data_IF_541125568681
#
_entry.id   IF_541125568681
#
_cell.length_a   1.000
_cell.length_b   1.000
_cell.length_c   1.000
_cell.angle_alpha   90.00
_cell.angle_beta   90.00
_cell.angle_gamma   90.00
#
_symmetry.space_group_name_H-M   'P 1'
#
loop_
_entity.id
_entity.type
_entity.pdbx_description
1 polymer ?
#
# COMPACT_ATOMS: atom_id res chain seq x y z
N UNK A 1 -17.69 0.66 -35.98
CA UNK A 1 -18.32 0.86 -35.04
C UNK A 1 -17.51 0.69 -33.28
N UNK A 2 -17.35 -0.43 -33.27
CA UNK A 2 -16.32 -1.07 -31.63
C UNK A 2 -15.01 -0.33 -31.65
N UNK A 3 -14.21 -0.68 -33.03
CA UNK A 3 -12.87 -0.21 -33.38
C UNK A 3 -12.91 1.72 -33.08
N UNK A 4 -13.81 1.84 -33.98
CA UNK A 4 -13.90 3.83 -33.73
C UNK A 4 -13.81 4.39 -31.96
N UNK A 5 -15.09 3.78 -31.62
CA UNK A 5 -15.11 4.00 -30.04
C UNK A 5 -13.63 3.37 -29.24
N UNK A 6 -13.04 2.65 -29.37
CA UNK A 6 -11.73 2.04 -28.79
C UNK A 6 -11.00 3.45 -29.28
N UNK A 7 -10.58 3.51 -30.08
CA UNK A 7 -9.80 5.12 -30.79
C UNK A 7 -9.83 6.37 -29.84
N UNK A 8 -10.95 7.08 -29.71
CA UNK A 8 -12.12 7.97 -29.15
C UNK A 8 -11.85 7.82 -27.90
N UNK A 9 -12.06 6.98 -27.69
CA UNK A 9 -12.22 6.53 -25.70
C UNK A 9 -10.37 6.32 -25.38
N UNK A 10 -9.75 5.69 -26.33
CA UNK A 10 -8.06 5.51 -25.73
C UNK A 10 -7.54 6.87 -25.66
N UNK A 11 -7.66 8.06 -26.66
CA UNK A 11 -7.07 9.38 -26.70
C UNK A 11 -7.92 10.03 -25.96
N UNK A 12 -9.21 9.96 -25.71
CA UNK A 12 -9.34 10.71 -23.96
C UNK A 12 -8.69 10.32 -23.11
N UNK A 13 -8.86 9.02 -22.54
CA UNK A 13 -8.47 8.86 -21.33
C UNK A 13 -6.65 8.79 -21.39
N UNK A 14 -6.19 8.61 -22.90
CA UNK A 14 -4.61 8.92 -22.62
C UNK A 14 -4.47 11.09 -22.59
N UNK A 15 -5.18 11.28 -22.42
CA UNK A 15 -5.07 13.07 -22.40
C UNK A 15 -5.46 13.25 -21.19
N UNK A 16 -6.00 12.57 -20.28
CA UNK A 16 -6.94 12.77 -19.37
C UNK A 16 -5.51 12.40 -18.60
N UNK A 17 -5.01 11.04 -18.59
CA UNK A 17 -3.57 10.55 -18.23
C UNK A 17 -2.87 11.63 -18.06
N UNK A 18 -2.19 12.12 -19.38
CA UNK A 18 -0.91 13.36 -19.10
C UNK A 18 -1.36 14.64 -18.77
N UNK A 19 -2.10 14.92 -18.61
CA UNK A 19 -2.77 15.74 -17.92
C UNK A 19 -2.36 15.71 -16.70
N UNK A 20 -2.71 14.77 -15.84
CA UNK A 20 -2.83 14.21 -14.43
C UNK A 20 -1.25 14.11 -14.35
N UNK A 21 -0.73 13.49 -15.19
CA UNK A 21 1.25 13.45 -14.61
C UNK A 21 1.53 14.09 -14.87
N UNK A 22 1.05 15.33 -15.91
CA UNK A 22 2.36 16.61 -15.89
C UNK A 22 2.09 17.53 -14.54
N UNK A 23 0.41 17.49 -14.15
CA UNK A 23 0.15 18.27 -12.93
C UNK A 23 0.54 17.51 -11.67
N UNK A 24 0.74 16.51 -11.76
CA UNK A 24 1.41 15.68 -10.39
C UNK A 24 3.11 15.43 -10.29
N UNK A 25 3.93 15.98 -11.66
CA UNK A 25 4.99 16.02 -11.75
C UNK A 25 5.49 17.53 -11.22
N UNK A 26 4.64 18.24 -11.89
CA UNK A 26 5.28 20.27 -11.95
C UNK A 26 4.51 21.12 -10.83
N UNK A 27 3.21 20.23 -10.08
CA UNK A 27 2.69 21.50 -9.57
C UNK A 27 3.07 20.21 -7.80
N UNK A 28 3.44 21.37 -6.66
CA UNK A 28 3.50 21.62 -5.61
C UNK A 28 2.45 21.46 -4.56
N UNK A 29 2.69 20.30 -3.57
CA UNK A 29 1.47 19.69 -3.36
C UNK A 29 0.10 19.15 -3.46
N UNK A 30 0.09 19.88 -4.53
CA UNK A 30 -1.30 19.44 -5.74
C UNK A 30 -0.92 18.16 -6.25
N UNK A 31 0.45 18.03 -6.39
CA UNK A 31 0.97 17.30 -7.24
C UNK A 31 0.76 15.61 -6.92
N UNK A 32 0.58 15.89 -5.68
CA UNK A 32 0.97 14.66 -4.20
C UNK A 32 -0.71 14.07 -4.35
N UNK A 33 -1.95 14.69 -4.57
CA UNK A 33 -3.29 14.39 -4.72
C UNK A 33 -3.60 13.87 -6.00
N UNK A 34 -3.04 14.60 -7.18
CA UNK A 34 -3.17 14.27 -8.52
C UNK A 34 -2.32 12.87 -8.95
N UNK A 35 -1.36 12.22 -8.60
CA UNK A 35 -0.81 11.29 -8.14
C UNK A 35 -1.48 10.07 -8.09
N UNK A 36 -2.37 9.96 -6.89
CA UNK A 36 -3.47 9.02 -6.70
C UNK A 36 -4.85 8.81 -7.85
N UNK A 37 -4.84 10.24 -8.70
CA UNK A 37 -5.37 9.80 -9.38
C UNK A 37 -4.99 8.99 -11.05
N UNK A 38 -3.85 8.84 -10.99
CA UNK A 38 -3.46 8.51 -12.01
C UNK A 38 -3.73 7.34 -12.51
N UNK A 39 -4.03 6.06 -11.38
CA UNK A 39 -4.84 5.18 -11.84
C UNK A 39 -6.26 5.11 -12.59
N UNK A 40 -6.91 5.92 -12.63
CA UNK A 40 -8.30 5.75 -12.81
C UNK A 40 -8.30 5.80 -14.28
N UNK A 41 -7.97 6.71 -15.41
CA UNK A 41 -8.30 6.75 -16.38
C UNK A 41 -7.57 5.19 -17.21
N UNK A 42 -6.53 4.64 -16.48
CA UNK A 42 -5.99 2.94 -16.66
C UNK A 42 -7.28 2.06 -16.39
N UNK A 43 -7.94 2.43 -15.19
CA UNK A 43 -9.15 2.02 -14.21
C UNK A 43 -10.42 2.15 -15.22
N UNK A 44 -10.42 2.61 -15.92
CA UNK A 44 -11.66 3.21 -16.72
C UNK A 44 -11.71 2.78 -17.72
N UNK A 45 -10.30 2.31 -18.49
CA UNK A 45 -9.81 1.28 -19.75
C UNK A 45 -9.83 0.44 -19.99
N UNK A 46 -9.42 -0.22 -18.55
CA UNK A 46 -9.72 -1.55 -18.76
C UNK A 46 -10.98 -2.21 -17.74
N UNK A 47 -11.37 -1.31 -17.66
CA UNK A 47 -12.95 -2.11 -17.31
C UNK A 47 -13.84 -2.37 -18.35
N UNK A 48 -13.50 -1.53 -19.89
CA UNK A 48 -14.31 -1.70 -20.92
C UNK A 48 -13.97 -2.34 -22.00
N UNK A 49 -12.61 -2.68 -22.38
CA UNK A 49 -11.36 -2.93 -23.11
C UNK A 49 -11.10 -4.71 -23.02
N UNK A 50 -10.72 -5.59 -23.68
CA UNK A 50 -9.80 -6.62 -23.15
C UNK A 50 -8.43 -6.22 -22.71
N UNK A 51 -8.08 -7.24 -22.07
CA UNK A 51 -6.61 -7.33 -21.71
C UNK A 51 -5.71 -6.30 -22.64
N UNK A 52 -5.37 -7.50 -23.78
CA UNK A 52 -5.07 -6.69 -24.82
C UNK A 52 -4.64 -5.37 -25.28
N UNK A 53 -5.58 -4.23 -25.28
CA UNK A 53 -6.30 -3.36 -25.41
C UNK A 53 -5.65 -2.54 -24.40
N UNK A 54 -6.47 -2.54 -23.31
CA UNK A 54 -5.27 -2.42 -22.16
C UNK A 54 -4.05 -2.25 -21.72
N UNK A 55 -3.12 -3.30 -22.16
CA UNK A 55 -1.92 -3.38 -22.41
C UNK A 55 -1.46 -2.01 -23.28
N UNK A 56 -1.85 -2.20 -24.51
CA UNK A 56 -1.94 -1.56 -25.72
C UNK A 56 -1.86 0.62 -24.94
N UNK A 57 -2.99 0.48 -24.30
CA UNK A 57 -3.22 1.44 -23.81
C UNK A 57 -2.27 2.36 -22.69
N UNK A 58 -1.48 1.13 -22.22
CA UNK A 58 -0.83 1.31 -21.05
C UNK A 58 0.94 1.92 -22.00
N UNK A 59 1.48 0.62 -23.18
CA UNK A 59 2.06 0.90 -23.80
C UNK A 59 1.81 2.54 -24.65
N UNK A 60 0.92 2.80 -25.03
CA UNK A 60 1.01 4.49 -25.43
C UNK A 60 1.08 5.49 -24.40
N UNK A 61 0.76 5.18 -23.13
CA UNK A 61 0.53 5.88 -21.73
C UNK A 61 2.24 6.13 -21.67
N UNK A 62 2.69 5.27 -21.90
CA UNK A 62 4.46 5.55 -21.30
C UNK A 62 5.31 5.61 -22.42
N UNK A 63 4.71 5.59 -23.72
CA UNK A 63 5.45 6.65 -24.58
C UNK A 63 5.07 8.07 -24.58
N UNK A 64 4.04 8.53 -24.61
CA UNK A 64 3.83 9.52 -24.14
C UNK A 64 4.17 10.44 -22.86
N UNK A 65 3.96 9.63 -21.40
CA UNK A 65 5.00 10.04 -20.35
C UNK A 65 6.09 10.16 -20.44
N UNK A 66 6.95 9.53 -21.40
CA UNK A 66 8.18 9.69 -21.61
C UNK A 66 8.66 11.05 -22.51
N UNK A 67 7.65 11.20 -23.91
CA UNK A 67 7.95 12.24 -24.24
C UNK A 67 7.53 14.07 -23.75
N UNK A 68 6.84 13.88 -22.83
CA UNK A 68 6.19 15.09 -21.83
C UNK A 68 6.85 14.95 -20.44
N UNK A 69 7.31 14.60 -19.39
CA UNK A 69 7.78 14.27 -18.73
C UNK A 69 9.42 13.67 -17.95
N UNK A 70 9.52 13.07 -18.90
CA UNK A 70 11.07 12.55 -18.77
C UNK A 70 11.25 10.76 -18.47
N UNK A 71 12.28 10.11 -17.84
CA UNK A 71 12.02 8.81 -17.15
C UNK A 71 11.49 8.79 -16.24
N UNK A 72 10.86 10.22 -15.38
CA UNK A 72 10.11 9.99 -14.14
C UNK A 72 8.62 9.42 -14.68
N UNK A 73 8.42 10.14 -15.90
CA UNK A 73 7.04 9.52 -16.26
C UNK A 73 6.72 8.31 -16.35
N UNK A 74 7.63 8.13 -16.98
CA UNK A 74 7.93 6.57 -17.63
C UNK A 74 7.62 5.53 -16.26
N UNK A 75 8.45 5.67 -15.02
CA UNK A 75 8.23 4.83 -14.00
C UNK A 75 6.18 5.17 -13.52
N UNK A 76 6.12 6.27 -13.64
CA UNK A 76 4.53 6.77 -12.81
C UNK A 76 3.60 5.98 -14.23
N UNK A 77 3.62 5.53 -15.43
CA UNK A 77 3.12 5.37 -15.93
C UNK A 77 2.97 3.49 -16.06
N UNK A 78 4.25 3.17 -15.67
CA UNK A 78 4.21 1.32 -14.97
C UNK A 78 3.69 0.95 -13.80
N UNK A 79 3.84 1.99 -12.60
CA UNK A 79 3.25 2.00 -11.53
C UNK A 79 2.05 2.04 -11.77
N UNK A 80 1.61 3.09 -12.43
CA UNK A 80 -0.09 3.82 -11.90
C UNK A 80 -0.72 2.88 -12.85
N UNK A 81 -0.17 2.51 -14.10
CA UNK A 81 -0.99 1.88 -15.37
C UNK A 81 -0.89 0.50 -14.72
N UNK A 82 -0.15 -0.24 -14.56
CA UNK A 82 -0.14 -1.82 -14.42
C UNK A 82 -1.57 -1.84 -13.12
N UNK A 83 -1.39 -1.44 -11.76
CA UNK A 83 -2.14 -1.03 -11.18
C UNK A 83 -3.30 -1.09 -11.35
N UNK A 84 -3.63 0.41 -12.23
CA UNK A 84 -4.53 0.38 -13.07
C UNK A 84 -5.19 -0.47 -14.33
N UNK A 85 -4.60 -1.30 -14.61
CA UNK A 85 -4.96 -2.20 -15.77
C UNK A 85 -5.45 -3.38 -14.76
N UNK A 86 -4.69 -3.83 -13.94
CA UNK A 86 -4.79 -5.10 -13.16
C UNK A 86 -6.38 -5.05 -12.49
N UNK A 87 -6.97 -3.69 -11.49
CA UNK A 87 -7.80 -3.39 -11.29
C UNK A 87 -9.20 -3.30 -12.23
N UNK A 88 -9.10 -2.10 -13.49
CA UNK A 88 -9.96 -2.66 -14.01
C UNK A 88 -10.18 -4.09 -14.71
N UNK A 89 -9.29 -4.54 -15.09
CA UNK A 89 -10.00 -6.25 -15.69
C UNK A 89 -10.27 -7.43 -14.43
N UNK A 90 -10.08 -7.07 -13.17
CA UNK A 90 -10.77 -7.62 -12.12
C UNK A 90 -12.25 -7.14 -11.84
N UNK A 91 -12.49 -5.74 -12.09
CA UNK A 91 -13.52 -5.38 -11.59
C UNK A 91 -14.61 -5.68 -12.96
N UNK A 92 -13.95 -5.85 -14.29
CA UNK A 92 -14.72 -6.21 -15.48
C UNK A 92 -14.96 -7.60 -15.77
N UNK A 93 -13.85 -8.54 -14.58
CA UNK A 93 -14.32 -9.90 -14.15
C UNK A 93 -15.40 -10.34 -12.93
N UNK A 94 -16.15 -9.10 -12.43
CA UNK A 94 -17.24 -8.72 -10.97
C UNK A 94 -16.37 -9.62 -9.75
N UNK A 95 -15.03 -9.13 -9.86
CA UNK A 95 -14.37 -10.13 -8.86
C UNK A 95 -14.56 -9.14 -7.66
N UNK A 96 -14.49 -9.67 -6.52
CA UNK A 96 -15.22 -8.80 -5.11
C UNK A 96 -13.89 -8.11 -4.73
N UNK A 97 -14.43 -7.29 -3.77
CA UNK A 97 -12.91 -5.78 -3.86
C UNK A 97 -12.19 -6.18 -3.02
N UNK A 98 -12.10 -7.37 -2.06
CA UNK A 98 -11.23 -7.94 -1.34
C UNK A 98 -10.21 -8.92 -2.43
N UNK A 99 -10.80 -9.24 -3.64
CA UNK A 99 -10.32 -10.40 -4.28
C UNK A 99 -9.16 -9.00 -5.41
N UNK A 100 -9.59 -7.98 -5.67
CA UNK A 100 -9.14 -6.73 -6.26
C UNK A 100 -7.95 -5.82 -5.55
N UNK A 101 -8.41 -6.21 -4.21
CA UNK A 101 -7.37 -5.06 -3.39
C UNK A 101 -6.08 -6.37 -3.10
N UNK A 102 -6.47 -7.55 -3.24
CA UNK A 102 -5.18 -8.69 -3.26
C UNK A 102 -4.54 -8.48 -5.04
N UNK A 103 -5.10 -8.31 -5.64
CA UNK A 103 -4.74 -8.39 -6.86
C UNK A 103 -3.48 -6.94 -7.06
N UNK A 104 -4.32 -5.94 -6.90
CA UNK A 104 -3.67 -4.56 -6.85
C UNK A 104 -2.09 -4.81 -5.93
N UNK A 105 -2.61 -5.18 -4.41
CA UNK A 105 -1.30 -5.55 -3.84
C UNK A 105 0.02 -6.18 -4.87
N UNK A 106 -0.43 -7.22 -5.37
CA UNK A 106 0.24 -8.27 -5.72
C UNK A 106 0.94 -7.56 -6.99
N UNK A 107 0.37 -6.61 -7.97
CA UNK A 107 0.58 -5.80 -8.63
C UNK A 107 1.69 -4.31 -8.61
N UNK A 108 1.69 -3.80 -7.79
CA UNK A 108 2.51 -3.18 -6.97
C UNK A 108 3.77 -3.57 -6.05
N UNK A 109 3.58 -4.73 -5.57
CA UNK A 109 4.91 -5.39 -5.81
C UNK A 109 5.17 -5.46 -6.70
N UNK A 110 5.00 -6.83 -7.59
CA UNK A 110 5.62 -6.71 -8.47
C UNK A 110 6.20 -5.31 -9.91
N UNK A 111 5.76 -4.69 -9.67
CA UNK A 111 6.24 -3.28 -9.94
C UNK A 111 7.48 -2.87 -9.34
N UNK A 112 7.26 -2.72 -8.53
CA UNK A 112 8.38 -1.83 -7.37
C UNK A 112 9.50 -3.00 -7.38
N UNK A 113 9.34 -4.24 -7.38
CA UNK A 113 10.53 -5.27 -7.49
C UNK A 113 11.24 -5.08 -9.17
N UNK A 114 10.30 -5.07 -10.19
CA UNK A 114 10.91 -4.60 -11.09
C UNK A 114 11.41 -3.24 -11.37
N UNK A 115 11.03 -2.11 -10.80
CA UNK A 115 11.86 -0.87 -10.85
C UNK A 115 12.91 -1.00 -10.10
N UNK A 116 12.96 -1.76 -8.67
CA UNK A 116 14.05 -1.45 -8.13
C UNK A 116 14.91 -2.39 -8.71
N UNK A 117 14.65 -3.19 -9.20
CA UNK A 117 16.10 -4.62 -10.50
C UNK A 117 16.42 -3.48 -11.57
N UNK A 118 15.17 -2.71 -11.90
CA UNK A 118 15.83 -1.83 -12.83
C UNK A 118 17.24 -0.77 -12.39
N UNK A 119 17.00 -0.15 -11.81
CA UNK A 119 17.48 0.58 -10.60
C UNK A 119 18.75 0.38 -10.27
N UNK A 120 18.98 -0.68 -9.56
CA UNK A 120 19.83 -1.72 -8.81
C UNK A 120 21.17 -1.84 -10.12
N UNK A 121 20.64 -2.46 -11.64
CA UNK A 121 21.25 -3.00 -12.54
C UNK A 121 21.65 -1.74 -13.42
N UNK A 122 21.00 -0.91 -14.08
CA UNK A 122 21.32 0.09 -15.09
C UNK A 122 22.09 1.23 -14.32
N UNK A 123 21.70 1.76 -13.11
CA UNK A 123 22.20 3.18 -12.51
C UNK A 123 22.95 2.76 -11.19
N UNK A 124 23.61 1.33 -11.03
CA UNK A 124 24.19 1.33 -9.47
C UNK A 124 23.52 1.82 -8.07
N UNK A 125 21.79 1.58 -8.37
CA UNK A 125 21.56 2.66 -7.34
C UNK A 125 21.77 1.23 -6.49
N UNK A 126 21.98 1.72 -5.26
CA UNK A 126 22.02 0.99 -4.10
C UNK A 126 21.62 1.84 -3.30
N UNK A 127 20.49 1.08 -2.70
CA UNK A 127 19.38 1.91 -1.75
C UNK A 127 19.58 1.48 -0.09
N UNK A 128 20.30 0.60 0.08
CA UNK A 128 20.84 0.30 1.28
C UNK A 128 22.33 1.66 1.59
N UNK A 129 23.17 2.16 0.91
CA UNK A 129 23.86 2.91 0.79
C UNK A 129 23.39 4.32 0.93
N UNK A 130 22.27 4.35 0.23
CA UNK A 130 21.35 6.12 0.57
C UNK A 130 20.42 5.93 1.62
N UNK A 131 20.43 4.88 2.25
CA UNK A 131 19.87 4.99 3.67
C UNK A 131 21.22 4.91 4.73
N UNK A 132 22.35 4.68 4.44
CA UNK A 132 23.27 4.71 5.41
C UNK A 132 23.73 6.07 5.18
N UNK A 133 23.78 6.87 3.94
CA UNK A 133 24.03 7.95 3.74
C UNK A 133 23.25 9.07 4.32
N UNK A 134 21.94 8.98 4.49
CA UNK A 134 21.29 9.51 4.98
C UNK A 134 20.89 9.69 6.39
N UNK A 135 21.42 8.62 6.72
CA UNK A 135 21.91 8.29 8.34
C UNK A 135 22.93 8.71 9.30
N UNK A 136 23.88 8.60 8.61
CA UNK A 136 25.25 9.64 8.93
C UNK A 136 24.79 11.27 8.53
N UNK A 137 24.45 11.57 7.73
CA UNK A 137 23.63 12.91 7.59
C UNK A 137 22.64 13.21 9.03
N UNK A 138 21.72 12.17 9.70
CA UNK A 138 21.22 12.27 10.58
C UNK A 138 22.18 12.28 12.11
N UNK A 139 22.95 11.69 12.17
CA UNK A 139 24.03 11.25 13.16
C UNK A 139 24.84 13.04 13.12
N UNK A 140 25.01 13.46 11.98
CA UNK A 140 25.77 14.50 11.91
C UNK A 140 25.09 15.80 12.69
N UNK A 141 23.97 15.89 12.27
CA UNK A 141 22.58 16.46 12.91
C UNK A 141 22.48 16.87 14.42
N UNK A 142 22.67 15.02 14.73
CA UNK A 142 22.46 14.84 16.23
C UNK A 142 23.35 15.33 16.98
N UNK A 143 24.80 15.11 16.84
CA UNK A 143 26.18 15.66 16.91
C UNK A 143 26.15 17.39 17.42
N UNK A 144 25.64 17.91 16.75
CA UNK A 144 25.73 19.13 16.47
C UNK A 144 24.53 19.79 17.28
N UNK A 145 23.32 19.38 17.94
CA UNK A 145 22.46 18.98 18.76
C UNK A 145 22.61 18.59 20.18
N UNK A 146 23.42 17.65 20.73
CA UNK A 146 23.52 16.76 21.34
C UNK A 146 25.04 15.43 21.72
N UNK A 147 26.14 16.69 21.67
CA UNK A 147 27.19 15.95 21.73
C UNK A 147 27.09 15.11 22.24
N UNK A 148 26.37 14.22 23.27
CA UNK A 148 27.10 13.05 24.53
C UNK A 148 26.13 11.94 24.56
N UNK A 149 25.15 11.71 23.49
CA UNK A 149 24.45 11.12 23.74
C UNK A 149 25.07 9.64 22.69
N UNK A 150 25.87 9.15 23.06
CA UNK A 150 26.71 7.90 22.40
C UNK A 150 25.74 6.73 22.63
N UNK A 151 24.53 6.64 23.88
CA UNK A 151 23.67 5.41 23.57
C UNK A 151 22.95 5.75 22.33
N UNK A 152 22.17 6.92 22.27
CA UNK A 152 21.32 7.48 21.08
C UNK A 152 21.99 7.26 19.65
N UNK A 153 23.00 7.15 19.71
CA UNK A 153 23.54 7.23 18.17
C UNK A 153 24.00 5.05 18.42
N UNK A 154 24.42 4.74 19.05
CA UNK A 154 24.31 3.24 19.00
C UNK A 154 23.18 2.73 19.00
N UNK A 155 21.97 2.88 19.69
CA UNK A 155 20.81 2.67 19.33
C UNK A 155 20.02 3.09 18.02
N UNK A 156 20.10 4.30 17.22
CA UNK A 156 20.45 4.46 15.86
C UNK A 156 20.82 3.73 15.32
N UNK A 157 21.97 3.80 15.39
CA UNK A 157 23.31 2.65 14.51
C UNK A 157 22.24 0.99 14.07
N UNK A 158 21.84 0.78 15.55
CA UNK A 158 21.54 -0.71 15.71
C UNK A 158 19.61 -0.79 14.34
N UNK A 159 19.39 0.25 14.82
CA UNK A 159 18.52 0.40 13.98
C UNK A 159 18.28 0.50 12.04
N UNK A 160 19.02 1.08 12.30
CA UNK A 160 19.74 0.94 10.55
C UNK A 160 19.73 -0.26 10.13
N UNK A 161 20.74 -0.65 10.87
CA UNK A 161 21.09 -2.14 10.83
C UNK A 161 19.40 -2.90 10.36
N UNK A 162 18.62 -3.19 11.53
CA UNK A 162 17.49 -3.61 11.51
C UNK A 162 16.66 -3.07 9.92
N UNK A 163 16.77 -1.86 9.76
CA UNK A 163 16.15 -1.59 8.41
C UNK A 163 16.63 -2.48 7.18
N UNK A 164 17.77 -2.17 7.06
CA UNK A 164 18.11 -3.53 5.82
C UNK A 164 17.24 -4.65 5.50
N UNK A 165 16.65 -5.30 6.80
CA UNK A 165 16.54 -6.29 7.06
C UNK A 165 15.06 -5.89 6.79
N UNK A 166 14.55 -5.11 6.92
CA UNK A 166 12.61 -4.76 6.79
C UNK A 166 12.47 -3.98 5.65
N UNK A 167 13.49 -4.08 4.48
CA UNK A 167 12.80 -3.68 2.74
C UNK A 167 11.71 -4.78 2.64
N UNK A 168 11.83 -6.17 1.99
CA UNK A 168 11.17 -6.69 1.52
C UNK A 168 9.69 -6.51 2.60
N UNK A 169 9.27 -6.07 4.26
CA UNK A 169 8.19 -6.40 4.79
C UNK A 169 7.81 -4.16 4.51
N UNK A 170 8.49 -3.36 4.25
CA UNK A 170 8.10 -2.29 4.01
C UNK A 170 7.65 -2.44 2.38
N UNK A 171 8.25 -2.94 1.85
CA UNK A 171 7.91 -2.73 -0.22
C UNK A 171 6.40 -3.38 0.00
N UNK A 172 6.27 -4.56 1.10
CA UNK A 172 4.65 -5.03 0.68
C UNK A 172 3.82 -4.92 1.57
N UNK A 173 3.80 -3.72 2.62
CA UNK A 173 3.34 -2.44 2.98
C UNK A 173 2.82 -1.78 2.66
N UNK A 174 3.99 -1.17 1.62
CA UNK A 174 4.05 0.14 0.94
C UNK A 174 3.11 -0.43 -0.35
N UNK A 175 2.75 -1.67 -1.01
CA UNK A 175 2.44 -2.06 -2.22
C UNK A 175 0.88 -1.97 -1.52
N UNK A 176 0.49 -2.69 -0.02
CA UNK A 176 -0.96 -2.91 0.12
C UNK A 176 -1.58 -1.77 0.40
N UNK A 177 -0.53 -0.51 1.22
CA UNK A 177 -1.33 0.77 0.79
C UNK A 177 -1.53 1.43 -0.37
N UNK A 178 -0.55 1.62 -1.02
CA UNK A 178 -1.29 2.02 -2.44
C UNK A 178 -2.16 1.47 -3.11
N UNK A 179 -2.37 0.16 -2.83
CA UNK A 179 -3.72 -0.73 -3.63
C UNK A 179 -4.87 0.19 -2.62
N UNK A 180 -4.74 -0.24 -1.41
CA UNK A 180 -5.82 0.48 -0.48
C UNK A 180 -6.33 2.12 -1.23
N UNK A 181 -5.53 2.78 -1.37
CA UNK A 181 -5.74 4.00 -1.62
C UNK A 181 -6.45 4.41 -2.91
N UNK A 182 -5.90 3.77 -3.61
CA UNK A 182 -6.37 3.20 -5.43
C UNK A 182 -7.22 2.74 -5.31
N UNK A 183 -7.93 1.84 -4.44
CA UNK A 183 -8.92 1.01 -4.46
C UNK A 183 -10.37 2.03 -4.21
N UNK A 184 -9.48 2.36 -2.89
CA UNK A 184 -11.21 3.49 -2.01
C UNK A 184 -11.06 4.81 -3.08
N UNK A 185 -9.84 6.09 -3.60
CA UNK A 185 -10.12 7.06 -4.51
C UNK A 185 -10.78 6.32 -5.51
N UNK A 186 -10.72 5.62 -6.71
CA UNK A 186 -11.24 5.05 -7.75
C UNK A 186 -12.71 4.64 -7.75
N UNK A 187 -12.85 4.21 -6.49
CA UNK A 187 -14.45 3.68 -6.56
C UNK A 187 -15.42 4.49 -6.71
N UNK A 188 -15.80 6.23 -6.19
CA UNK A 188 -16.84 6.69 -6.53
C UNK A 188 -16.65 7.07 -7.71
N UNK A 189 -15.45 7.18 -8.77
CA UNK A 189 -15.84 7.55 -9.82
C UNK A 189 -16.07 6.01 -10.70
N UNK A 190 -15.46 5.23 -10.45
CA UNK A 190 -15.91 3.70 -11.26
C UNK A 190 -17.44 3.65 -11.14
N UNK A 191 -18.12 3.85 -9.78
CA UNK A 191 -19.54 3.47 -10.00
C UNK A 191 -20.37 4.68 -10.65
N UNK A 192 -19.99 5.17 -11.02
CA UNK A 192 -20.67 6.18 -12.17
C UNK A 192 -20.55 5.66 -13.35
N UNK A 193 -19.35 5.42 -13.59
CA UNK A 193 -19.34 4.45 -15.17
C UNK A 193 -19.54 2.96 -15.40
N UNK A 194 -19.08 2.40 -14.26
CA UNK A 194 -19.81 0.83 -14.44
C UNK A 194 -21.24 0.58 -13.15
N UNK A 195 -22.06 0.84 -13.49
CA UNK A 195 -23.67 0.22 -12.26
C UNK A 195 -23.24 -0.70 -11.50
N UNK A 196 -22.65 -2.05 -11.85
CA UNK A 196 -22.76 -3.10 -10.72
C UNK A 196 -21.38 -3.16 -10.02
N UNK A 197 -20.37 -1.89 -10.08
CA UNK A 197 -19.17 -1.71 -8.94
C UNK A 197 -19.42 -2.05 -7.48
N UNK A 198 -18.62 -3.13 -7.21
CA UNK A 198 -18.79 -3.41 -5.69
C UNK A 198 -17.89 -2.79 -4.88
N UNK A 199 -19.08 -1.89 -3.69
CA UNK A 199 -18.28 -1.50 -2.99
C UNK A 199 -17.09 -1.54 -2.45
N UNK A 200 -16.14 -1.26 -1.85
CA UNK A 200 -15.18 -1.70 -1.12
C UNK A 200 -15.94 -1.54 0.52
N UNK A 201 -15.64 -2.89 1.25
CA UNK A 201 -16.37 -2.98 2.74
C UNK A 201 -16.21 -1.98 3.55
N UNK A 202 -16.87 -1.61 4.42
CA UNK A 202 -16.75 -0.73 5.83
C UNK A 202 -15.46 -1.16 6.67
N UNK A 203 -14.79 -0.56 7.18
CA UNK A 203 -13.64 -0.94 8.08
C UNK A 203 -14.39 -1.77 9.65
N UNK A 204 -15.23 -1.38 9.71
CA UNK A 204 -16.00 -2.60 10.69
C UNK A 204 -16.58 -3.37 10.15
N UNK A 205 -16.88 -4.26 9.32
CA UNK A 205 -16.79 -5.29 8.37
C UNK A 205 -15.75 -5.97 8.19
N UNK A 206 -14.25 -5.57 8.09
CA UNK A 206 -13.29 -6.15 7.71
C UNK A 206 -13.11 -6.88 8.93
N UNK A 207 -13.02 -8.53 8.49
CA UNK A 207 -12.10 -9.35 9.20
C UNK A 207 -11.03 -10.02 8.46
N UNK A 208 -10.34 -10.81 9.22
CA UNK A 208 -9.07 -11.17 9.10
C UNK A 208 -9.19 -12.85 9.00
N UNK A 209 -9.02 -13.78 8.12
CA UNK A 209 -9.24 -15.16 8.48
C UNK A 209 -8.13 -15.37 9.92
N UNK A 210 -8.80 -16.23 10.86
CA UNK A 210 -8.66 -16.96 11.86
C UNK A 210 -7.23 -17.54 11.95
N UNK A 211 -6.91 -18.03 10.79
CA UNK A 211 -5.66 -18.67 10.16
C UNK A 211 -4.03 -17.77 10.69
N UNK A 212 -4.81 -16.40 10.14
CA UNK A 212 -3.51 -15.24 10.43
C UNK A 212 -2.94 -15.64 11.51
N UNK A 213 -4.23 -15.10 12.70
CA UNK A 213 -3.42 -15.46 14.09
C UNK A 213 -2.64 -16.29 14.26
N UNK A 214 -3.09 -17.87 14.04
CA UNK A 214 -2.13 -19.07 14.40
C UNK A 214 -0.73 -18.77 13.25
N UNK A 215 -0.99 -18.06 12.21
CA UNK A 215 0.95 -18.04 11.38
C UNK A 215 1.38 -16.84 12.77
N UNK A 216 0.82 -15.89 13.09
CA UNK A 216 1.37 -14.84 14.12
C UNK A 216 1.84 -15.53 15.37
N UNK A 217 1.19 -16.38 15.97
CA UNK A 217 1.79 -16.92 17.31
C UNK A 217 2.96 -17.95 17.16
N UNK A 218 2.38 -18.76 15.46
CA UNK A 218 4.16 -19.65 15.46
C UNK A 218 5.25 -18.25 15.37
N UNK A 219 5.30 -17.49 14.70
CA UNK A 219 6.10 -16.62 14.05
C UNK A 219 6.83 -15.98 15.38
N UNK A 220 5.69 -15.43 16.49
CA UNK A 220 6.40 -14.78 17.78
C UNK A 220 6.98 -16.25 18.25
N UNK A 221 6.58 -17.52 18.44
CA UNK A 221 7.33 -18.36 18.48
C UNK A 221 8.94 -18.61 18.47
N UNK A 222 8.85 -18.56 16.72
CA UNK A 222 10.24 -18.14 16.16
C UNK A 222 10.80 -17.43 16.86
N UNK A 223 10.47 -16.39 16.80
CA UNK A 223 11.22 -15.09 17.44
C UNK A 223 11.90 -15.38 18.68
N UNK A 224 11.79 -16.07 19.85
CA UNK A 224 12.61 -16.72 20.84
C UNK A 224 13.40 -17.69 20.42
N UNK A 225 13.79 -17.88 19.43
CA UNK A 225 15.13 -18.86 19.27
C UNK A 225 16.17 -18.08 18.44
N UNK A 226 17.02 -18.14 19.42
CA UNK A 226 18.72 -17.33 18.95
C UNK A 226 18.71 -17.99 17.39
N UNK A 227 18.77 -16.58 16.40
CA UNK A 227 18.83 -16.42 15.14
C UNK A 227 20.13 -15.72 14.57
N UNK A 228 20.89 -16.15 13.98
CA UNK A 228 22.05 -16.06 13.32
C UNK A 228 21.72 -14.30 12.36
N UNK A 229 22.29 -13.36 12.85
CA UNK A 229 21.64 -12.53 12.30
C UNK A 229 22.33 -12.32 10.72
N UNK A 230 21.79 -11.78 9.99
CA UNK A 230 21.80 -11.82 8.00
C UNK A 230 21.26 -12.93 7.89
N UNK A 231 20.98 -14.06 8.70
CA UNK A 231 20.49 -15.77 8.14
C UNK A 231 19.68 -15.23 7.30
N UNK A 232 19.19 -16.12 6.09
CA UNK A 232 17.90 -16.01 5.45
C UNK A 232 16.87 -16.42 6.67
N UNK A 233 17.03 -17.26 7.43
CA UNK A 233 15.60 -17.87 8.48
C UNK A 233 15.44 -16.22 9.23
N UNK A 234 16.66 -15.48 9.93
CA UNK A 234 16.51 -14.40 10.73
C UNK A 234 15.45 -13.41 9.45
N UNK A 235 16.03 -13.33 8.27
CA UNK A 235 14.89 -12.08 7.40
C UNK A 235 13.92 -12.77 7.58
N UNK A 236 13.47 -14.07 6.83
CA UNK A 236 12.02 -14.62 6.99
C UNK A 236 11.18 -14.44 7.85
N UNK A 237 11.86 -14.59 9.15
CA UNK A 237 10.72 -14.95 10.63
C UNK A 237 10.55 -12.82 11.01
N UNK A 238 11.90 -12.22 10.94
CA UNK A 238 11.36 -10.61 10.61
C UNK A 238 10.38 -10.20 10.10
N UNK A 239 10.91 -10.56 8.72
CA UNK A 239 9.75 -9.82 7.56
C UNK A 239 8.21 -10.38 7.88
N UNK A 240 7.88 -11.71 8.36
CA UNK A 240 6.86 -12.21 8.32
C UNK A 240 6.04 -11.81 9.33
N UNK A 241 6.80 -11.35 10.57
CA UNK A 241 6.65 -10.48 11.90
C UNK A 241 5.96 -9.85 11.54
N UNK A 242 6.79 -8.88 11.17
CA UNK A 242 6.21 -6.98 10.60
C UNK A 242 5.08 -7.38 9.91
N UNK A 243 4.48 -8.30 9.12
CA UNK A 243 3.98 -8.42 7.87
C UNK A 243 1.95 -8.47 8.79
N UNK A 244 2.76 -9.84 9.90
CA UNK A 244 1.10 -10.43 10.69
C UNK A 244 1.06 -9.39 11.46
N UNK A 245 2.08 -8.71 12.37
CA UNK A 245 2.13 -7.39 12.97
C UNK A 245 0.61 -6.67 12.44
N UNK A 246 1.11 -5.61 11.02
CA UNK A 246 0.18 -5.25 10.43
C UNK A 246 -1.33 -5.84 10.36
N UNK A 247 -0.86 -6.61 9.91
CA UNK A 247 -2.81 -7.38 9.68
C UNK A 247 -3.65 -7.52 11.57
N UNK A 248 -2.83 -8.02 12.45
CA UNK A 248 -3.40 -7.77 13.24
C UNK A 248 -3.71 -6.37 14.26
N UNK A 249 -3.09 -5.17 13.86
CA UNK A 249 -3.05 -3.96 13.99
C UNK A 249 -4.70 -3.65 13.05
N UNK A 250 -4.85 -3.42 11.86
CA UNK A 250 -5.97 -3.60 11.14
C UNK A 250 -7.22 -4.17 11.21
N UNK A 251 -7.06 -5.29 11.95
CA UNK A 251 -7.98 -6.11 12.62
C UNK A 251 -8.41 -5.20 14.01
N UNK A 252 -7.41 -4.93 14.73
CA UNK A 252 -7.59 -4.10 16.10
C UNK A 252 -8.80 -2.49 15.82
N UNK A 253 -8.08 -1.99 14.79
CA UNK A 253 -8.52 -0.61 14.53
C UNK A 253 -10.02 -1.14 13.51
N UNK A 254 -10.12 -2.14 12.98
CA UNK A 254 -11.95 -3.19 12.62
C UNK A 254 -12.60 -3.26 13.26
N UNK A 255 -12.07 -3.20 14.51
CA UNK A 255 -12.86 -3.66 15.96
C UNK A 255 -13.48 -2.90 16.32
N UNK A 256 -12.41 -1.29 16.92
CA UNK A 256 -12.38 -0.66 16.92
C UNK A 256 -13.73 0.47 16.87
N UNK A 257 -13.94 0.33 15.20
CA UNK A 257 -14.68 0.75 14.65
C UNK A 257 -16.06 0.16 14.65
N UNK A 258 -16.26 -1.59 14.73
CA UNK A 258 -17.36 -2.20 15.14
C UNK A 258 -17.70 -1.37 16.12
N UNK A 259 -16.88 -1.90 17.19
CA UNK A 259 -17.21 -1.67 19.01
C UNK A 259 -18.21 0.45 18.93
N UNK A 260 -17.20 0.91 18.47
CA UNK A 260 -18.06 2.44 18.40
C UNK A 260 -19.23 2.22 17.43
N UNK A 261 -19.39 1.03 16.39
CA UNK A 261 -20.89 1.39 15.82
C UNK A 261 -21.95 0.72 16.74
N UNK A 262 -21.40 -0.32 17.69
CA UNK A 262 -22.11 -1.06 18.25
C UNK A 262 -23.34 -0.60 19.51
N UNK A 263 -22.43 0.48 19.80
CA UNK A 263 -22.29 0.94 21.28
C UNK A 263 -22.88 2.42 21.04
N UNK A 264 -23.05 2.84 19.77
CA UNK A 264 -23.83 4.42 19.38
C UNK A 264 -22.38 5.21 19.52
N UNK A 265 -21.30 5.03 19.62
CA UNK A 265 -20.55 5.94 19.82
C UNK A 265 -20.42 7.53 18.65
N UNK A 266 -20.05 8.46 18.60
CA UNK A 266 -19.92 9.29 17.92
C UNK A 266 -18.57 8.70 16.57
N UNK A 267 -18.91 8.89 15.80
CA UNK A 267 -18.03 8.70 14.65
C UNK A 267 -16.72 9.40 15.20
N UNK A 268 -16.41 10.28 15.57
CA UNK A 268 -15.40 11.27 16.07
C UNK A 268 -14.28 9.68 16.62
N UNK A 269 -14.92 9.27 17.41
CA UNK A 269 -13.70 8.02 18.54
C UNK A 269 -13.62 7.63 17.42
N UNK A 270 -13.85 6.62 16.79
CA UNK A 270 -12.71 5.46 15.98
C UNK A 270 -11.96 6.25 15.46
N UNK A 271 -12.11 7.35 14.81
CA UNK A 271 -11.16 8.70 13.77
C UNK A 271 -9.77 8.70 14.84
N UNK A 272 -10.42 9.24 16.45
CA UNK A 272 -9.56 9.55 16.72
C UNK A 272 -8.53 8.76 16.87
N UNK A 273 -8.83 7.25 17.72
CA UNK A 273 -7.63 5.99 17.62
C UNK A 273 -7.13 5.85 16.50
N UNK A 274 -7.67 5.99 15.34
CA UNK A 274 -7.08 5.54 14.06
C UNK A 274 -6.03 6.59 14.38
N UNK A 275 -6.03 8.18 14.15
CA UNK A 275 -4.92 8.91 14.45
C UNK A 275 -3.73 8.79 15.22
N UNK A 276 -4.46 7.90 16.05
CA UNK A 276 -3.79 8.10 17.72
C UNK A 276 -2.85 6.55 17.33
N UNK A 277 -3.19 5.76 16.07
CA UNK A 277 -2.93 4.32 16.24
C UNK A 277 -1.47 4.30 16.06
N UNK A 278 -0.53 5.44 15.33
CA UNK A 278 1.20 4.78 15.89
C UNK A 278 1.59 5.07 17.47
N UNK A 279 0.98 5.33 18.14
CA UNK A 279 1.07 5.93 19.35
C UNK A 279 0.46 4.70 20.79
N UNK A 280 -0.28 3.77 20.19
CA UNK A 280 -1.40 2.53 20.48
C UNK A 280 -0.75 1.72 20.07
N UNK A 281 0.05 1.44 19.46
CA UNK A 281 0.00 0.72 18.11
C UNK A 281 -0.09 -0.93 19.54
N UNK A 282 1.29 -1.09 19.95
CA UNK A 282 0.85 -2.55 20.92
C UNK A 282 -0.20 -2.52 21.62
N UNK A 283 -1.21 -1.21 21.74
CA UNK A 283 -2.60 -1.79 22.80
C UNK A 283 -4.21 -1.99 21.32
N UNK A 284 -3.50 -1.68 20.42
CA UNK A 284 -4.97 -1.97 19.15
C UNK A 284 -4.56 -3.39 18.63
N UNK A 285 -3.22 -3.94 18.65
CA UNK A 285 -2.53 -5.09 18.19
C UNK A 285 -3.19 -6.25 18.73
N UNK A 286 -3.07 -6.33 20.37
CA UNK A 286 -3.36 -6.75 21.43
C UNK A 286 -5.16 -7.20 21.02
N UNK A 287 -6.06 -5.60 20.93
CA UNK A 287 -7.10 -5.96 20.46
C UNK A 287 -7.56 -6.61 19.67
N UNK A 288 -7.06 -6.25 18.20
CA UNK A 288 -6.92 -7.04 17.33
C UNK A 288 -6.42 -9.23 17.47
N UNK A 289 -5.73 -8.90 17.95
CA UNK A 289 -5.51 -10.62 18.92
C UNK A 289 -6.27 -11.04 19.18
N UNK A 290 -7.22 -10.25 20.41
CA UNK A 290 -8.35 -11.00 21.38
C UNK A 290 -9.57 -11.07 20.46
N UNK A 291 -9.76 -9.83 19.92
CA UNK A 291 -11.02 -9.69 18.79
C UNK A 291 -10.98 -11.59 17.66
N UNK A 292 -9.95 -11.45 17.06
CA UNK A 292 -9.45 -12.86 16.29
C UNK A 292 -9.96 -13.98 17.04
N UNK A 293 -9.09 -14.42 17.87
CA UNK A 293 -9.30 -15.70 19.12
C UNK A 293 -10.28 -15.42 19.50
N UNK A 294 -10.99 -14.70 20.41
CA UNK A 294 -11.99 -14.98 20.92
C UNK A 294 -13.05 -14.54 20.63
N UNK A 295 -13.28 -13.86 19.51
CA UNK A 295 -14.50 -13.63 18.83
C UNK A 295 -14.72 -12.66 19.56
N UNK A 296 -14.36 -11.72 20.01
CA UNK A 296 -14.72 -10.52 20.71
C UNK A 296 -15.95 -9.86 20.38
N UNK A 297 -16.10 -9.33 18.96
CA UNK A 297 -17.28 -8.42 18.06
C UNK A 297 -18.30 -9.57 18.44
N UNK A 298 -18.34 -10.75 18.27
CA UNK A 298 -19.97 -11.32 18.77
C UNK A 298 -20.31 -11.29 20.17
N UNK A 299 -19.82 -10.76 21.07
CA UNK A 299 -19.88 -10.38 22.21
C UNK A 299 -20.40 -8.80 23.00
N UNK A 300 -20.20 -8.28 21.80
CA UNK A 300 -20.65 -6.71 22.30
C UNK A 300 -22.01 -6.66 22.23
N UNK A 301 -22.81 -6.87 23.08
CA UNK A 301 -24.32 -6.11 23.26
C UNK A 301 -24.91 -4.33 22.79
N UNK A 302 -25.66 -4.29 21.66
CA UNK A 302 -25.76 -2.73 21.80
C UNK A 302 -26.10 -2.11 23.25
N UNK A 303 -26.14 -1.03 23.02
CA UNK A 303 -26.23 0.12 24.19
C UNK A 303 -27.83 -0.08 24.63
N UNK A 304 -28.09 -0.69 25.90
CA UNK A 304 -29.34 -0.60 26.47
C UNK A 304 -30.06 0.58 26.85
#
# INVERSE_FOLDING_TARGET
>A
MKKQKFVVDGGLFLAIYILLLIGSIFLPFVGIFLTFLLPIPFIIFASRYSIKQSLLFLLAAAVLSLLFTSVTGLIFAFIFGVGGVVYGTLVQKGRKPLEVMLGLTVSFIVTFVVFYIIASSLFAFDFSALVKQSAEESIEMLENYAPQNEEVIQQFNESLELFNYLVPSLLVITAFFFALITQLISYPVLKRVMKDAIKFPAIRDITIPISILWYYLVVLILMYFDMEVGSFYYMAVVNLYYILQLLMVIQGISFVFYFSHVRGLPKIVPIIVLIMTPFLLSIIRILGIIDLGFRLRNKVKPKS
#
